data_IF_896960989986
#
_entry.id   IF_896960989986
#
_cell.length_a   1.000
_cell.length_b   1.000
_cell.length_c   1.000
_cell.angle_alpha   90.00
_cell.angle_beta   90.00
_cell.angle_gamma   90.00
#
_symmetry.space_group_name_H-M   'P 1'
#
loop_
_entity.id
_entity.type
_entity.pdbx_description
1 polymer ?
#
# COMPACT_ATOMS: atom_id res chain seq x y z
N UNK A 1 21.81 -0.88 -12.31
CA UNK A 1 21.38 -2.36 -11.84
C UNK A 1 19.55 -2.32 -11.60
N UNK A 2 19.22 -1.40 -11.18
CA UNK A 2 17.66 -1.17 -10.79
C UNK A 2 17.05 -2.09 -11.91
N UNK A 3 17.20 -1.58 -13.16
CA UNK A 3 16.52 -1.61 -14.87
C UNK A 3 16.25 -3.17 -14.82
N UNK A 4 17.47 -4.18 -13.94
CA UNK A 4 16.74 -5.86 -14.00
C UNK A 4 16.70 -6.60 -12.84
N UNK A 5 16.73 -6.08 -11.77
CA UNK A 5 16.05 -7.03 -10.56
C UNK A 5 14.98 -7.47 -10.42
N UNK A 6 14.86 -8.90 -10.03
CA UNK A 6 13.24 -9.32 -9.86
C UNK A 6 12.62 -8.72 -9.78
N UNK A 7 11.34 -8.79 -10.32
CA UNK A 7 9.86 -8.36 -9.83
C UNK A 7 9.34 -9.37 -9.84
N UNK A 8 7.94 -8.81 -8.72
CA UNK A 8 6.64 -9.51 -8.79
C UNK A 8 5.55 -8.51 -8.35
N UNK A 9 4.31 -8.85 -8.46
CA UNK A 9 3.08 -8.48 -8.57
C UNK A 9 2.46 -8.56 -6.90
N UNK A 10 2.38 -7.65 -6.28
CA UNK A 10 1.37 -8.06 -4.92
C UNK A 10 0.07 -6.99 -4.78
N UNK A 11 -0.66 -7.65 -4.55
CA UNK A 11 -2.20 -6.81 -4.49
C UNK A 11 -2.37 -6.45 -2.96
N UNK A 12 -2.82 -5.18 -2.90
CA UNK A 12 -2.40 -4.28 -1.47
C UNK A 12 -2.82 -2.71 -2.12
N UNK A 13 -2.45 -2.40 -0.60
CA UNK A 13 -2.28 -0.66 -1.10
C UNK A 13 -1.28 -0.07 -0.21
N UNK A 14 0.02 0.62 -0.71
CA UNK A 14 0.81 1.15 -0.67
C UNK A 14 0.94 2.56 -0.32
N UNK A 15 1.00 3.22 0.97
CA UNK A 15 0.68 4.59 1.06
C UNK A 15 2.30 4.79 1.80
N UNK A 16 2.81 6.13 1.63
CA UNK A 16 3.79 6.84 2.85
C UNK A 16 2.69 7.69 3.55
N UNK A 17 2.90 6.99 4.59
CA UNK A 17 2.44 7.88 6.20
C UNK A 17 3.78 8.57 6.85
N UNK A 18 3.90 9.80 6.66
CA UNK A 18 5.39 10.77 7.39
C UNK A 18 6.35 10.05 6.92
N UNK A 19 6.51 9.79 5.81
CA UNK A 19 7.76 9.05 4.98
C UNK A 19 8.03 7.98 5.24
N UNK A 20 7.49 7.10 5.71
CA UNK A 20 7.06 5.42 5.66
C UNK A 20 6.33 4.94 4.98
N UNK A 21 7.20 3.99 4.54
CA UNK A 21 5.67 3.14 3.30
C UNK A 21 5.23 2.11 4.15
N UNK A 22 3.89 1.99 4.19
CA UNK A 22 2.93 1.47 4.23
C UNK A 22 2.80 0.56 3.42
N UNK A 23 2.56 -0.93 3.17
CA UNK A 23 1.76 -1.68 2.71
C UNK A 23 0.87 -1.95 3.62
N UNK A 24 -0.52 -2.14 2.96
CA UNK A 24 -1.79 -2.74 3.22
C UNK A 24 -2.05 -3.50 2.87
N UNK A 25 -2.52 -4.45 3.67
CA UNK A 25 -2.98 -5.90 3.01
C UNK A 25 -4.05 -6.20 3.67
N UNK A 26 -5.17 -7.30 3.41
CA UNK A 26 -6.14 -7.85 3.65
C UNK A 26 -7.49 -7.99 2.35
N UNK A 27 -8.37 -8.83 2.46
CA UNK A 27 -9.30 -9.59 1.78
C UNK A 27 -9.64 -8.05 0.99
N UNK A 28 -10.29 -8.56 -0.30
CA UNK A 28 -11.10 -7.60 -1.30
C UNK A 28 -12.37 -7.03 -0.40
N UNK A 29 -12.76 -5.68 -0.51
CA UNK A 29 -13.99 -4.68 -0.31
C UNK A 29 -13.61 -4.59 1.55
N UNK A 30 -12.54 -4.72 2.11
CA UNK A 30 -12.91 -4.52 3.21
C UNK A 30 -12.40 -3.47 3.92
N UNK A 31 -12.21 -2.37 2.45
CA UNK A 31 -12.08 -0.77 3.10
C UNK A 31 -10.28 -0.52 2.82
N UNK A 32 -10.13 -1.07 2.13
CA UNK A 32 -8.55 -0.73 2.14
C UNK A 32 -8.25 0.43 1.44
N UNK A 33 -8.66 0.54 -0.04
CA UNK A 33 -8.49 1.37 -0.43
C UNK A 33 -9.51 2.72 -0.16
N UNK A 34 -10.54 3.20 0.40
CA UNK A 34 -11.39 3.77 1.13
C UNK A 34 -10.24 4.72 2.33
N UNK A 35 -10.09 3.21 2.94
CA UNK A 35 -8.74 4.27 4.46
C UNK A 35 -7.55 4.58 3.97
N UNK A 36 -7.28 4.12 2.52
CA UNK A 36 -5.89 4.82 1.52
C UNK A 36 -6.67 6.56 1.31
N UNK A 37 -7.55 6.72 0.95
CA UNK A 37 -8.33 7.50 0.77
C UNK A 37 -8.44 8.93 2.06
N UNK A 38 -8.68 8.13 2.85
CA UNK A 38 -8.39 8.86 4.36
C UNK A 38 -7.66 9.38 4.57
N UNK A 39 -6.41 8.89 4.54
CA UNK A 39 -4.90 8.80 4.53
C UNK A 39 -4.73 10.16 3.86
N UNK A 40 -4.81 9.90 2.23
CA UNK A 40 -4.14 10.98 1.28
C UNK A 40 -5.14 12.25 1.67
N UNK A 41 -6.62 12.38 1.86
CA UNK A 41 -7.24 13.19 2.48
C UNK A 41 -6.48 14.10 3.83
N UNK A 42 -6.01 13.27 4.66
CA UNK A 42 -4.56 13.73 5.97
C UNK A 42 -3.51 14.11 5.64
N UNK A 43 -2.74 14.36 4.10
CA UNK A 43 -1.74 14.36 3.59
C UNK A 43 -1.02 13.56 3.30
N UNK A 44 -1.05 12.66 3.52
CA UNK A 44 -0.31 11.31 2.99
C UNK A 44 0.00 11.24 1.23
N UNK A 45 1.21 9.89 1.11
CA UNK A 45 0.77 9.98 -0.72
C UNK A 45 0.40 8.42 -0.90
N UNK A 46 -0.41 8.59 -2.05
CA UNK A 46 -0.69 7.53 -2.67
C UNK A 46 0.62 6.74 -3.44
N UNK A 47 1.36 5.81 -3.35
CA UNK A 47 2.21 5.23 -4.49
C UNK A 47 1.60 4.03 -5.39
N UNK A 48 0.37 3.36 -5.02
CA UNK A 48 -0.11 2.31 -5.44
C UNK A 48 -1.48 1.78 -5.22
N UNK A 49 -2.55 1.53 -6.10
CA UNK A 49 -3.44 0.50 -4.92
C UNK A 49 -4.11 0.10 -6.02
N UNK A 50 -4.64 -1.16 -5.77
CA UNK A 50 -4.54 -2.82 -6.13
C UNK A 50 -3.67 -3.30 -6.51
N UNK A 51 -2.66 -3.19 -7.47
CA UNK A 51 -1.29 -3.78 -8.07
C UNK A 51 -0.42 -3.11 -7.47
N UNK A 52 0.49 -3.75 -7.03
CA UNK A 52 1.59 -3.37 -6.40
C UNK A 52 3.12 -3.43 -7.21
N UNK A 53 3.70 -3.15 -8.20
CA UNK A 53 4.71 -4.06 -8.64
C UNK A 53 5.98 -3.97 -7.61
N UNK A 54 6.50 -5.25 -7.09
CA UNK A 54 7.62 -5.32 -6.02
C UNK A 54 9.35 -5.59 -6.59
N UNK A 55 10.29 -4.85 -5.77
CA UNK A 55 11.07 -5.07 -6.25
C UNK A 55 11.99 -5.10 -5.18
N UNK A 56 12.98 -6.04 -5.29
CA UNK A 56 14.03 -6.20 -4.07
C UNK A 56 15.21 -5.76 -4.88
N UNK A 57 15.89 -4.95 -3.49
CA UNK A 57 16.91 -3.68 -3.51
C UNK A 57 17.99 -4.26 -2.56
N UNK A 58 18.67 -5.17 -2.50
CA UNK A 58 19.66 -5.40 -1.20
C UNK A 58 18.68 -6.44 -0.63
N UNK A 59 18.27 -5.99 0.49
CA UNK A 59 17.67 -6.22 1.78
C UNK A 59 16.08 -5.98 1.71
N UNK A 60 15.94 -5.11 1.04
CA UNK A 60 14.49 -4.33 1.47
C UNK A 60 13.73 -4.42 0.33
N UNK A 61 12.46 -4.16 0.28
CA UNK A 61 11.43 -4.16 -0.57
C UNK A 61 11.04 -2.45 -1.02
N UNK A 62 11.17 -2.62 -2.74
CA UNK A 62 10.66 -1.57 -3.16
C UNK A 62 9.55 -1.62 -3.79
N UNK A 63 8.11 -0.99 -3.47
CA UNK A 63 7.12 -0.85 -4.41
C UNK A 63 6.50 0.27 -5.33
N UNK A 64 6.07 -0.11 -6.19
CA UNK A 64 5.72 1.15 -7.26
C UNK A 64 3.88 0.76 -8.20
N UNK A 65 3.95 1.63 -8.41
CA UNK A 65 2.51 1.52 -9.26
C UNK A 65 3.10 1.23 -10.68
N UNK A 66 2.26 0.01 -11.15
CA UNK A 66 2.10 0.18 -12.28
C UNK A 66 1.67 1.21 -13.63
N UNK A 67 1.83 1.57 -14.86
CA UNK A 67 1.44 2.66 -15.35
C UNK A 67 0.38 2.96 -15.42
N UNK A 68 -0.21 2.24 -15.99
CA UNK A 68 -1.46 2.27 -16.29
C UNK A 68 -2.35 2.98 -15.10
N UNK A 69 -2.46 1.95 -14.06
CA UNK A 69 -2.89 2.59 -12.79
C UNK A 69 -2.35 3.53 -11.59
N UNK A 70 -1.22 4.07 -12.03
CA UNK A 70 -0.51 5.19 -11.53
C UNK A 70 -1.41 6.37 -11.09
N UNK A 71 -1.70 6.38 -10.18
CA UNK A 71 -2.49 7.89 -9.32
C UNK A 71 -3.91 7.81 -9.85
N UNK A 72 -4.37 6.69 -10.33
CA UNK A 72 -5.42 6.30 -9.56
C UNK A 72 -6.29 5.41 -8.46
N UNK A 73 -7.14 5.06 -8.00
CA UNK A 73 -7.44 4.97 -6.99
C UNK A 73 -9.17 4.39 -7.17
N UNK A 74 -9.14 2.94 -7.09
CA UNK A 74 -10.58 2.83 -7.09
C UNK A 74 -11.67 2.68 -5.62
N UNK A 75 -12.86 3.36 -6.09
CA UNK A 75 -13.69 3.39 -4.53
C UNK A 75 -14.86 2.90 -4.70
N UNK A 76 -15.28 1.86 -4.19
CA UNK A 76 -16.75 1.61 -4.62
C UNK A 76 -17.76 2.63 -4.22
N UNK A 77 -19.06 2.89 -5.24
CA UNK A 77 -20.22 3.78 -5.39
C UNK A 77 -19.52 5.17 -6.03
N UNK A 78 -18.32 4.97 -6.11
CA UNK A 78 -17.75 6.53 -6.85
C UNK A 78 -16.62 6.21 -8.43
N UNK A 79 -16.28 4.69 -8.32
CA UNK A 79 -15.53 4.63 -9.28
C UNK A 79 -14.33 4.96 -9.39
N UNK A 80 -13.15 5.14 -10.31
CA UNK A 80 -12.13 5.12 -10.32
C UNK A 80 -11.87 6.56 -10.27
N UNK A 81 -10.97 7.21 -9.17
CA UNK A 81 -10.63 8.87 -9.87
C UNK A 81 -8.89 8.66 -9.40
N UNK A 82 -8.70 9.94 -9.99
CA UNK A 82 -7.56 10.89 -9.79
C UNK A 82 -7.01 10.92 -9.12
N UNK A 83 -6.01 10.91 -8.09
CA UNK A 83 -5.45 11.26 -6.69
C UNK A 83 -4.89 13.06 -6.87
N UNK A 84 -4.19 12.95 -7.79
CA UNK A 84 -3.31 14.06 -8.46
C UNK A 84 -4.22 15.33 -8.75
N UNK A 85 -5.84 14.92 -9.01
CA UNK A 85 -6.39 16.18 -9.52
C UNK A 85 -6.86 16.81 -8.62
N UNK A 86 -7.21 15.43 -7.54
CA UNK A 86 -8.14 16.06 -6.47
C UNK A 86 -7.22 16.72 -5.19
N UNK A 87 -6.39 16.27 -5.18
CA UNK A 87 -5.18 16.57 -4.06
C UNK A 87 -3.77 16.62 -4.21
N UNK A 88 -3.34 17.50 -5.40
CA UNK A 88 -2.60 17.43 -6.11
C UNK A 88 -0.99 16.84 -6.23
N UNK A 89 0.12 17.04 -7.08
CA UNK A 89 1.09 16.67 -7.17
C UNK A 89 1.76 15.88 -5.83
N UNK A 90 1.67 16.83 -4.52
CA UNK A 90 2.34 16.46 -3.51
C UNK A 90 1.40 14.76 -3.18
N UNK A 91 0.21 14.44 -3.32
CA UNK A 91 -0.15 13.50 -2.55
C UNK A 91 -0.25 12.05 -3.69
N UNK A 92 0.30 12.37 -4.47
CA UNK A 92 1.01 10.48 -4.93
C UNK A 92 2.48 10.86 -5.20
N UNK A 93 3.17 9.32 -5.05
CA UNK A 93 4.53 9.24 -4.95
C UNK A 93 4.59 7.79 -6.10
N UNK A 94 6.05 8.07 -7.03
CA UNK A 94 6.38 7.18 -7.90
C UNK A 94 6.75 5.81 -7.13
N UNK A 95 7.80 5.61 -6.19
CA UNK A 95 7.95 4.61 -5.20
C UNK A 95 7.96 4.44 -4.35
N UNK A 96 8.07 3.44 -2.95
CA UNK A 96 8.30 3.69 -1.58
C UNK A 96 9.44 2.38 -1.52
N UNK A 97 10.12 2.21 -0.15
CA UNK A 97 10.63 1.40 0.24
C UNK A 97 9.52 0.95 1.37
N UNK A 98 8.89 -0.40 1.39
CA UNK A 98 8.28 -1.34 2.10
C UNK A 98 8.71 -1.50 3.60
N UNK A 99 8.10 -0.80 5.03
CA UNK A 99 9.15 -0.50 5.93
C UNK A 99 7.88 -1.13 6.89
N UNK A 100 6.69 -1.46 6.88
CA UNK A 100 5.87 -1.76 7.47
C UNK A 100 4.55 -2.38 6.81
N UNK A 101 4.00 -3.31 6.99
CA UNK A 101 2.90 -4.14 6.68
C UNK A 101 2.28 -3.98 7.75
N UNK A 102 0.51 -3.69 7.04
CA UNK A 102 -0.59 -3.74 7.75
C UNK A 102 -1.67 -4.74 7.14
N UNK A 103 -2.08 -5.71 8.03
CA UNK A 103 -3.44 -6.61 7.38
C UNK A 103 -4.48 -5.99 7.86
N UNK A 104 -5.70 -5.45 7.63
CA UNK A 104 -6.71 -5.27 7.82
C UNK A 104 -7.50 -6.82 7.28
N UNK A 105 -7.98 -7.32 8.85
CA UNK A 105 -9.11 -8.21 8.83
C UNK A 105 -10.82 -7.83 9.56
N UNK A 106 -11.32 -8.57 9.07
CA UNK A 106 -12.36 -8.75 9.77
C UNK A 106 -12.39 -9.12 11.36
N UNK A 107 -13.25 -8.25 12.50
CA UNK A 107 -13.32 -8.87 13.73
C UNK A 107 -13.15 -10.70 14.01
N UNK A 108 -14.48 -10.55 13.27
CA UNK A 108 -15.13 -12.36 13.07
C UNK A 108 -13.82 -13.53 12.82
N UNK A 109 -12.63 -12.69 12.12
CA UNK A 109 -11.80 -13.63 11.76
C UNK A 109 -10.80 -13.61 12.61
N UNK A 110 -10.83 -12.95 13.45
CA UNK A 110 -9.31 -12.70 14.45
C UNK A 110 -9.68 -13.86 15.81
N UNK A 111 -9.60 -14.94 15.93
CA UNK A 111 -9.65 -15.54 16.83
C UNK A 111 -9.09 -15.22 18.48
N UNK A 112 -7.38 -14.45 18.20
CA UNK A 112 -7.06 -14.00 19.30
C UNK A 112 -6.31 -12.92 19.31
N UNK A 113 -6.59 -11.64 20.19
CA UNK A 113 -5.71 -10.43 19.75
C UNK A 113 -4.49 -10.13 20.52
N UNK A 114 -3.21 -10.31 20.06
CA UNK A 114 -2.68 -9.43 21.07
C UNK A 114 -2.74 -8.61 21.36
N UNK A 115 -2.81 -7.92 22.85
CA UNK A 115 -2.70 -6.52 23.55
C UNK A 115 -1.85 -6.16 23.92
N UNK A 116 -0.26 -6.73 24.09
CA UNK A 116 0.76 -6.35 24.76
C UNK A 116 1.77 -5.42 23.74
N UNK A 117 1.75 -6.12 22.26
CA UNK A 117 2.52 -5.87 21.39
C UNK A 117 4.13 -5.83 21.73
N UNK A 118 4.30 -6.85 22.71
CA UNK A 118 5.53 -7.14 23.00
C UNK A 118 6.43 -7.27 21.72
N UNK A 119 6.10 -8.77 21.28
CA UNK A 119 6.74 -9.41 20.36
C UNK A 119 6.49 -8.76 18.76
N UNK A 120 7.72 -8.85 17.98
CA UNK A 120 7.86 -8.08 16.64
C UNK A 120 7.35 -9.47 15.58
N UNK A 121 6.18 -9.08 15.53
CA UNK A 121 5.86 -9.78 13.31
C UNK A 121 6.66 -9.51 12.45
N UNK A 122 6.83 -10.55 11.73
CA UNK A 122 7.14 -10.32 10.36
C UNK A 122 6.21 -11.01 9.21
N UNK A 123 6.86 -9.84 8.29
CA UNK A 123 6.18 -10.74 6.53
C UNK A 123 6.73 -11.08 5.91
N UNK A 124 6.95 -12.00 5.14
CA UNK A 124 7.93 -12.74 4.14
C UNK A 124 7.24 -12.48 2.83
N UNK A 125 7.75 -11.28 1.84
CA UNK A 125 7.47 -10.96 1.00
C UNK A 125 8.39 -11.48 -0.59
N UNK A 126 8.12 -12.39 -1.19
CA UNK A 126 8.56 -12.79 -2.14
C UNK A 126 8.53 -12.01 -3.25
N UNK A 127 9.74 -11.22 -3.78
CA UNK A 127 9.67 -10.48 -4.80
C UNK A 127 11.35 -11.06 -5.94
#
# INVERSE_FOLDING_TARGET
>A
MKAIAPQTTLRGVLIEIYGLGLLILGNSGIGKSECALDLIARGHRLISDDTIILKRIGDCLEGSSPELTYEHLEIRGLGIINIRDLFGVSAVGKSKLIELVIEVKRWIDVAEVERLGLDRHYEEISA
#
